data_IF_725242571050
#
_entry.id   IF_725242571050
#
_cell.length_a   1.000
_cell.length_b   1.000
_cell.length_c   1.000
_cell.angle_alpha   90.00
_cell.angle_beta   90.00
_cell.angle_gamma   90.00
#
_symmetry.space_group_name_H-M   'P 1'
#
loop_
_entity.id
_entity.type
_entity.pdbx_description
1 polymer ?
#
# COMPACT_ATOMS: atom_id res chain seq x y z
N UNK A 1 -3.92 19.03 -20.75
CA UNK A 1 -2.97 18.20 -19.74
C UNK A 1 -1.90 18.94 -18.58
N UNK A 2 -2.08 18.71 -17.69
CA UNK A 2 -1.63 19.18 -16.50
C UNK A 2 -0.31 18.63 -16.35
N UNK A 3 0.46 19.50 -16.61
CA UNK A 3 2.04 19.48 -16.34
C UNK A 3 2.03 19.19 -14.35
N UNK A 4 2.06 18.17 -13.93
CA UNK A 4 2.85 17.82 -12.83
C UNK A 4 4.48 18.44 -12.65
N UNK A 5 3.94 19.71 -11.64
CA UNK A 5 5.34 20.06 -11.79
C UNK A 5 5.97 19.32 -9.90
N UNK A 6 6.68 18.43 -10.48
CA UNK A 6 7.65 17.68 -9.08
C UNK A 6 7.99 18.86 -7.98
N UNK A 7 7.99 18.73 -6.84
CA UNK A 7 8.39 19.72 -5.96
C UNK A 7 9.57 19.82 -5.69
N UNK A 8 10.69 20.55 -5.62
CA UNK A 8 12.27 20.17 -5.35
C UNK A 8 12.36 19.87 -4.38
N UNK A 9 12.33 19.04 -3.42
CA UNK A 9 13.05 18.62 -2.26
C UNK A 9 14.35 19.43 -2.09
N UNK A 10 14.63 19.76 -1.33
CA UNK A 10 15.97 21.08 -0.54
C UNK A 10 17.00 19.44 -0.61
N UNK A 11 18.67 19.85 -0.89
CA UNK A 11 19.65 18.62 -1.05
C UNK A 11 19.47 18.15 0.79
N UNK A 12 19.17 18.78 1.86
CA UNK A 12 19.20 18.68 3.27
C UNK A 12 18.36 18.68 3.88
N UNK A 13 16.78 18.74 3.07
CA UNK A 13 15.40 18.74 3.95
C UNK A 13 15.55 17.16 5.03
N UNK A 14 14.98 17.33 6.10
CA UNK A 14 14.52 15.59 6.56
C UNK A 14 13.34 16.05 6.40
N UNK A 15 12.41 14.54 5.23
CA UNK A 15 11.12 14.17 4.75
C UNK A 15 11.07 14.16 6.32
N UNK A 16 9.74 15.08 5.81
CA UNK A 16 8.38 15.15 7.27
C UNK A 16 7.12 13.84 7.17
N UNK A 17 7.43 12.79 8.07
CA UNK A 17 6.78 11.53 7.86
C UNK A 17 5.00 11.83 7.74
N UNK A 18 4.38 11.26 6.61
CA UNK A 18 3.01 11.70 6.19
C UNK A 18 1.91 10.57 6.68
N UNK A 19 2.64 9.13 7.48
CA UNK A 19 1.89 8.18 8.20
C UNK A 19 2.56 7.69 8.94
N UNK A 20 2.08 6.79 9.90
CA UNK A 20 2.80 6.27 11.00
C UNK A 20 1.66 5.01 11.66
N UNK A 21 2.37 3.57 11.69
CA UNK A 21 1.98 2.64 12.25
C UNK A 21 2.42 2.28 13.52
N UNK A 22 1.68 2.05 14.27
CA UNK A 22 1.57 2.11 16.02
C UNK A 22 1.10 0.41 16.13
N UNK A 23 1.82 0.24 16.82
CA UNK A 23 1.59 -1.17 17.59
C UNK A 23 1.31 -1.32 18.74
N UNK A 24 0.47 -2.60 19.45
CA UNK A 24 0.13 -2.88 20.66
C UNK A 24 1.57 -2.44 22.03
N UNK A 25 2.39 -2.59 21.81
CA UNK A 25 3.63 -2.67 22.28
C UNK A 25 4.00 -1.09 22.48
N UNK A 26 3.48 -0.37 21.74
CA UNK A 26 3.95 1.07 21.61
C UNK A 26 5.24 0.95 20.83
N UNK A 27 5.30 0.28 20.09
CA UNK A 27 6.30 0.69 18.82
C UNK A 27 5.63 1.87 17.79
N UNK A 28 6.01 2.84 17.60
CA UNK A 28 5.79 3.94 16.21
C UNK A 28 6.90 3.65 14.92
N UNK A 29 6.59 3.15 13.88
CA UNK A 29 6.93 3.35 12.98
C UNK A 29 6.47 4.14 11.60
N UNK A 30 7.59 4.96 11.48
CA UNK A 30 7.20 6.49 10.71
C UNK A 30 7.79 6.28 9.28
N UNK A 31 6.43 6.75 8.57
CA UNK A 31 7.00 6.62 7.11
C UNK A 31 5.64 7.21 6.24
N UNK A 32 5.50 7.12 4.97
CA UNK A 32 4.80 7.85 3.76
C UNK A 32 3.42 7.04 3.64
N UNK A 33 2.43 7.92 3.79
CA UNK A 33 1.48 8.04 3.48
C UNK A 33 1.06 7.52 2.08
N UNK A 34 -0.01 6.61 1.52
CA UNK A 34 0.25 5.59 0.19
C UNK A 34 -1.46 5.44 0.27
N UNK A 35 -2.41 5.72 -1.13
CA UNK A 35 -3.86 4.92 -0.99
C UNK A 35 -4.57 6.21 -0.32
N UNK A 36 -5.59 5.67 0.67
CA UNK A 36 -6.77 6.49 0.50
C UNK A 36 -6.20 7.23 2.27
N UNK A 37 -6.78 8.58 2.45
CA UNK A 37 -6.11 9.52 3.93
C UNK A 37 -7.66 8.43 5.25
N UNK A 38 -6.80 8.51 6.19
CA UNK A 38 -7.59 8.28 7.35
C UNK A 38 -6.73 7.09 8.19
N UNK A 39 -7.53 6.40 9.01
CA UNK A 39 -7.11 5.56 10.37
C UNK A 39 -7.76 4.03 9.96
N UNK A 40 -6.91 2.79 9.96
CA UNK A 40 -7.65 1.32 10.31
C UNK A 40 -6.65 1.26 11.57
N UNK A 41 -7.82 0.78 12.09
CA UNK A 41 -7.17 -0.57 13.37
C UNK A 41 -7.41 -1.97 13.27
N UNK A 42 -6.25 -2.51 13.19
CA UNK A 42 -6.65 -3.86 12.74
C UNK A 42 -4.93 -4.80 12.96
N UNK A 43 -5.39 -6.26 12.73
CA UNK A 43 -4.31 -6.84 13.48
C UNK A 43 -3.33 -6.66 11.93
N UNK A 44 -2.03 -6.76 11.82
CA UNK A 44 -0.51 -6.67 11.16
C UNK A 44 -0.32 -8.30 11.01
N UNK A 45 -0.52 -8.51 9.80
CA UNK A 45 -0.19 -9.56 8.69
C UNK A 45 1.17 -9.59 8.55
N UNK A 46 1.95 -10.39 7.61
CA UNK A 46 2.55 -10.13 6.67
C UNK A 46 2.54 -11.25 5.85
N UNK A 47 3.07 -11.42 4.65
CA UNK A 47 3.10 -12.34 2.88
C UNK A 47 4.06 -11.76 2.48
N UNK A 48 4.65 -13.14 1.94
CA UNK A 48 5.63 -13.21 1.29
C UNK A 48 5.76 -13.61 -0.19
N UNK A 49 4.75 -13.21 -0.53
CA UNK A 49 4.29 -13.52 -1.89
C UNK A 49 5.05 -12.61 -2.32
N UNK A 50 6.00 -12.58 -3.62
CA UNK A 50 7.16 -11.55 -4.39
C UNK A 50 6.00 -10.72 -5.37
N UNK A 51 5.16 -11.32 -5.63
CA UNK A 51 4.26 -10.91 -6.89
C UNK A 51 2.57 -11.17 -6.85
N UNK A 52 1.21 -11.07 -7.59
CA UNK A 52 0.02 -10.97 -6.88
C UNK A 52 -0.47 -10.11 -5.58
N UNK A 53 0.01 -9.08 -5.57
CA UNK A 53 -0.68 -7.47 -4.25
C UNK A 53 -1.92 -7.32 -4.63
N UNK A 54 -2.05 -7.38 -5.90
CA UNK A 54 -3.82 -7.09 -6.06
C UNK A 54 -4.88 -7.98 -5.46
N UNK A 55 -4.35 -9.01 -6.09
CA UNK A 55 -5.19 -10.26 -5.49
C UNK A 55 -5.33 -10.75 -3.86
N UNK A 56 -3.96 -10.75 -3.66
CA UNK A 56 -3.72 -10.35 -1.96
C UNK A 56 -4.43 -9.39 -1.37
N UNK A 57 -4.75 -8.03 -2.06
CA UNK A 57 -5.27 -7.24 -1.09
C UNK A 57 -6.68 -6.91 -1.46
N UNK A 58 -7.22 -7.99 -2.29
CA UNK A 58 -9.01 -8.08 -2.57
C UNK A 58 -9.08 -9.30 -1.28
N UNK A 59 -8.46 -10.26 -1.24
CA UNK A 59 -8.81 -11.53 -0.88
C UNK A 59 -9.59 -11.78 0.45
N UNK A 60 -10.54 -12.07 0.70
CA UNK A 60 -11.56 -12.10 1.75
C UNK A 60 -11.07 -12.63 3.19
N UNK A 61 -9.84 -13.30 2.70
CA UNK A 61 -9.21 -13.77 4.18
C UNK A 61 -8.20 -12.73 5.05
N UNK A 62 -8.13 -11.64 4.04
CA UNK A 62 -7.32 -10.68 4.72
C UNK A 62 -8.45 -9.70 4.87
N UNK A 63 -9.78 -9.63 5.33
CA UNK A 63 -10.74 -8.94 5.40
C UNK A 63 -10.89 -7.87 7.36
N UNK A 64 -10.29 -6.90 7.01
CA UNK A 64 -10.31 -6.34 8.29
C UNK A 64 -8.72 -6.06 8.72
N UNK A 65 -7.64 -7.00 8.21
CA UNK A 65 -6.40 -6.88 8.36
C UNK A 65 -5.72 -6.06 7.60
N UNK A 66 -4.19 -5.49 8.20
CA UNK A 66 -3.47 -5.23 7.34
C UNK A 66 -2.04 -5.30 7.33
N UNK A 67 -2.12 -6.17 5.59
CA UNK A 67 -0.85 -6.97 5.04
C UNK A 67 0.36 -6.27 4.76
N UNK A 68 1.16 -6.90 5.32
CA UNK A 68 2.77 -6.30 5.41
C UNK A 68 3.55 -6.85 4.30
N UNK A 69 4.10 -6.46 3.05
CA UNK A 69 4.75 -7.15 2.00
C UNK A 69 5.91 -6.88 2.48
N UNK A 70 6.90 -8.31 2.38
CA UNK A 70 8.24 -9.03 2.39
C UNK A 70 8.66 -8.40 1.01
N UNK A 71 8.28 -8.49 0.13
CA UNK A 71 8.36 -8.00 -1.26
C UNK A 71 8.92 -6.24 -1.66
N UNK A 72 10.10 -5.77 -1.28
CA UNK A 72 10.53 -4.31 -1.42
C UNK A 72 9.48 -3.49 -2.44
N UNK A 73 9.10 -4.35 -4.03
CA UNK A 73 8.27 -3.17 -5.14
C UNK A 73 7.36 -3.33 -5.13
N UNK A 74 6.56 -3.00 -4.49
CA UNK A 74 5.24 -3.46 -4.55
C UNK A 74 4.23 -2.32 -5.69
N UNK A 75 3.42 -2.68 -6.11
CA UNK A 75 2.98 -1.63 -7.29
C UNK A 75 4.15 -1.88 -9.06
N UNK A 76 5.07 -2.09 -8.91
CA UNK A 76 5.83 -2.20 -10.00
C UNK A 76 4.63 -2.24 -11.48
N UNK A 77 3.65 -3.36 -11.45
CA UNK A 77 3.17 -3.81 -12.76
C UNK A 77 1.58 -2.96 -12.66
N UNK A 78 1.31 -1.73 -11.69
CA UNK A 78 0.33 -1.08 -11.68
C UNK A 78 -1.20 -2.02 -11.30
N UNK A 79 -2.45 -2.12 -11.63
CA UNK A 79 -3.31 -2.62 -11.29
C UNK A 79 -4.49 -2.39 -12.63
N UNK A 80 -5.32 -3.52 -12.50
CA UNK A 80 -6.27 -3.71 -13.47
C UNK A 80 -7.39 -4.33 -12.68
N UNK A 81 -8.71 -4.55 -13.86
CA UNK A 81 -10.14 -5.24 -13.06
C UNK A 81 -10.22 -6.61 -12.89
N UNK A 82 -9.00 -7.46 -13.61
CA UNK A 82 -9.08 -8.83 -13.73
C UNK A 82 -8.73 -9.26 -12.62
N UNK A 83 -7.57 -8.93 -11.89
CA UNK A 83 -6.61 -9.49 -10.72
C UNK A 83 -7.16 -9.08 -9.45
N UNK A 84 -8.67 -9.40 -9.29
CA UNK A 84 -9.33 -8.98 -8.64
C UNK A 84 -10.39 -10.38 -7.94
N UNK A 85 -10.00 -10.53 -6.68
CA UNK A 85 -10.72 -12.08 -5.83
C UNK A 85 -11.64 -11.87 -4.93
N UNK A 86 -12.18 -10.59 -5.23
CA UNK A 86 -13.35 -10.22 -4.37
C UNK A 86 -14.58 -11.12 -4.62
N UNK A 87 -14.93 -12.25 -4.34
CA UNK A 87 -16.11 -12.76 -4.44
C UNK A 87 -17.69 -11.97 -4.63
N UNK A 88 -17.29 -10.85 -3.66
CA UNK A 88 -18.49 -9.85 -3.80
C UNK A 88 -17.84 -8.56 -4.27
N UNK A 89 -17.53 -8.05 -4.61
CA UNK A 89 -16.93 -6.57 -5.55
C UNK A 89 -17.64 -5.39 -4.57
N UNK A 90 -18.85 -5.52 -4.32
CA UNK A 90 -19.85 -4.20 -3.25
C UNK A 90 -19.11 -4.12 -2.12
N UNK A 91 -19.07 -5.77 -1.45
CA UNK A 91 -18.69 -5.47 0.00
C UNK A 91 -17.16 -5.48 0.19
N UNK A 92 -16.32 -4.92 -1.15
CA UNK A 92 -14.50 -5.06 -0.93
C UNK A 92 -14.15 -5.86 0.16
N UNK A 93 -14.40 -6.67 0.37
CA UNK A 93 -14.21 -7.65 1.19
C UNK A 93 -12.44 -7.89 1.05
N UNK A 94 -11.65 -7.25 1.73
CA UNK A 94 -10.13 -7.78 1.61
C UNK A 94 -9.39 -6.69 2.83
N UNK A 95 -8.18 -6.26 2.68
CA UNK A 95 -7.37 -5.65 3.54
C UNK A 95 -8.02 -4.52 3.89
N UNK A 96 -7.53 -3.90 4.87
CA UNK A 96 -8.15 -2.59 5.07
C UNK A 96 -6.41 -1.41 5.37
N UNK A 97 -5.67 -1.85 5.12
CA UNK A 97 -4.46 -1.38 5.32
C UNK A 97 -3.13 -1.67 4.58
N UNK A 98 -2.39 -1.25 3.98
CA UNK A 98 -0.94 -2.15 3.52
C UNK A 98 0.16 -1.70 3.65
N UNK A 99 1.59 -2.24 3.91
CA UNK A 99 2.83 -1.65 4.26
C UNK A 99 3.77 -2.52 2.97
N UNK A 100 4.49 -1.11 2.64
CA UNK A 100 5.42 -1.70 1.62
C UNK A 100 6.45 -1.13 2.39
N UNK A 101 8.00 -1.74 1.67
CA UNK A 101 9.16 -1.14 1.75
C UNK A 101 9.79 -0.25 1.35
N UNK A 102 9.73 -0.24 -0.18
CA UNK A 102 9.82 0.85 -0.90
C UNK A 102 9.01 1.72 -1.22
N UNK A 103 8.99 2.89 -1.91
CA UNK A 103 8.30 3.43 -2.75
C UNK A 103 7.93 2.69 -4.05
N UNK A 104 6.12 3.25 -4.56
CA UNK A 104 5.67 2.99 -5.71
C UNK A 104 5.88 3.51 -6.73
N UNK A 105 6.71 3.16 -7.49
CA UNK A 105 6.92 3.82 -8.65
C UNK A 105 5.88 3.76 -9.93
N UNK A 106 6.10 4.45 -10.96
CA UNK A 106 5.16 4.42 -11.79
C UNK A 106 5.17 2.77 -12.67
N UNK A 107 3.73 2.39 -12.89
CA UNK A 107 3.96 1.37 -13.63
C UNK A 107 4.36 1.13 -14.95
N UNK A 108 4.91 -0.42 -14.92
CA UNK A 108 5.14 -0.80 -16.23
C UNK A 108 4.77 -2.56 -16.69
N UNK A 109 3.70 -2.21 -16.73
CA UNK A 109 3.01 -3.91 -17.53
C UNK A 109 1.94 -3.49 -18.63
N UNK A 110 2.05 -4.04 -19.69
CA UNK A 110 0.93 -3.85 -20.55
C UNK A 110 -0.54 -3.92 -20.14
N UNK A 111 -0.72 -4.79 -18.92
CA UNK A 111 -1.97 -5.06 -18.57
C UNK A 111 -2.21 -4.06 -17.39
N UNK A 112 -1.49 -3.00 -17.55
CA UNK A 112 -1.61 -2.16 -16.13
C UNK A 112 -2.91 -0.81 -16.47
N UNK A 113 -4.34 -0.82 -15.87
CA UNK A 113 -5.17 0.29 -16.35
C UNK A 113 -5.16 1.53 -15.16
N UNK A 114 -4.36 1.29 -14.14
CA UNK A 114 -4.22 2.56 -13.10
C UNK A 114 -2.65 2.60 -12.21
N UNK A 115 -2.33 3.43 -11.55
CA UNK A 115 -1.35 3.40 -10.44
C UNK A 115 -1.83 2.89 -9.20
N UNK A 116 -0.83 2.10 -8.29
CA UNK A 116 -1.96 1.59 -7.58
C UNK A 116 -1.78 2.59 -6.02
N UNK A 117 -1.41 3.86 -6.18
CA UNK A 117 -2.19 4.70 -5.36
C UNK A 117 -3.42 5.23 -5.46
N UNK A 118 -3.87 5.57 -6.86
CA UNK A 118 -5.39 6.03 -7.38
C UNK A 118 -6.08 4.08 -7.10
N UNK A 119 -5.48 3.15 -7.32
CA UNK A 119 -6.13 2.29 -6.99
C UNK A 119 -6.54 1.77 -5.31
N UNK A 120 -5.97 2.29 -3.99
CA UNK A 120 -5.68 1.84 -2.69
C UNK A 120 -6.71 2.93 -2.80
N UNK A 121 -6.52 4.54 -3.13
CA UNK A 121 -7.86 5.40 -2.77
C UNK A 121 -9.26 5.04 -2.83
N UNK A 122 -9.38 4.59 -3.78
CA UNK A 122 -10.91 3.95 -4.72
C UNK A 122 -11.18 2.68 -3.84
N UNK A 123 -10.55 2.14 -3.12
CA UNK A 123 -11.11 0.95 -2.38
C UNK A 123 -11.12 1.38 -0.90
N UNK A 124 -10.61 2.70 -0.68
CA UNK A 124 -10.55 3.15 0.82
C UNK A 124 -9.15 2.44 1.59
N UNK A 125 -8.16 1.96 0.70
CA UNK A 125 -6.90 1.37 1.49
C UNK A 125 -5.92 2.10 2.34
N UNK A 126 -5.90 2.36 3.34
CA UNK A 126 -4.90 3.04 3.90
C UNK A 126 -3.23 2.57 4.04
N UNK A 127 -2.46 2.88 3.24
CA UNK A 127 -0.98 2.32 3.00
C UNK A 127 -0.14 2.77 3.46
N UNK A 128 0.99 2.46 3.96
CA UNK A 128 2.17 2.91 4.54
C UNK A 128 3.01 2.78 3.88
N UNK A 129 4.23 3.45 3.24
CA UNK A 129 5.64 3.02 2.54
C UNK A 129 6.82 3.55 3.62
N UNK A 130 7.80 3.12 2.68
CA UNK A 130 9.89 3.49 3.02
C UNK A 130 10.19 3.00 4.32
N UNK A 131 9.48 1.90 4.71
CA UNK A 131 9.80 1.33 6.24
C UNK A 131 10.12 0.23 6.02
N UNK A 132 11.35 -0.37 7.04
CA UNK A 132 11.80 -1.61 6.85
C UNK A 132 10.95 -3.02 7.64
N UNK A 133 10.13 -3.34 6.43
CA UNK A 133 9.52 -4.75 6.57
C UNK A 133 9.98 -5.43 7.28
N UNK A 134 10.97 -5.90 7.01
CA UNK A 134 12.02 -6.57 7.58
C UNK A 134 12.16 -7.05 8.79
N UNK A 135 11.92 -5.79 9.34
CA UNK A 135 12.25 -5.69 10.93
C UNK A 135 10.58 -5.82 11.26
N UNK A 136 9.68 -5.43 11.18
CA UNK A 136 8.09 -6.08 11.49
C UNK A 136 7.91 -7.37 11.28
N UNK A 137 8.35 -7.63 10.43
CA UNK A 137 8.03 -9.68 10.50
C UNK A 137 9.02 -10.40 11.07
#
# INVERSE_FOLDING_TARGET
MATMTAASTPAWATEKPTALLVLADGTVIEGRGLGATGSAVAEVCFNTALTGYQEILTDPSYAGQIVTFTFPHIGNIGTNDEDIEDLNPVARAGSVGAVFKADVTNPSSYRAASGLDQWLKKRGIVALTGIDTRALT
#
